data_IF_074693404406
#
_entry.id   IF_074693404406
#
_cell.length_a   1.000
_cell.length_b   1.000
_cell.length_c   1.000
_cell.angle_alpha   90.00
_cell.angle_beta   90.00
_cell.angle_gamma   90.00
#
_symmetry.space_group_name_H-M   'P 1'
#
loop_
_entity.id
_entity.type
_entity.pdbx_description
1 polymer ?
#
# COMPACT_ATOMS: atom_id res chain seq x y z
N UNK A 1 57.64 80.51 -42.14
CA UNK A 1 56.28 80.17 -43.14
C UNK A 1 56.05 78.77 -43.52
N UNK A 2 55.01 78.28 -43.55
CA UNK A 2 54.12 77.06 -43.87
C UNK A 2 53.97 76.11 -42.67
N UNK A 3 52.62 76.41 -42.42
CA UNK A 3 51.34 75.39 -42.22
C UNK A 3 51.52 73.65 -42.24
N UNK A 4 50.79 73.99 -40.76
CA UNK A 4 50.78 72.20 -40.44
C UNK A 4 49.27 72.62 -40.17
N UNK A 5 48.28 71.78 -40.78
CA UNK A 5 47.07 71.20 -41.21
C UNK A 5 47.16 69.99 -39.98
N UNK A 6 46.45 69.76 -39.33
CA UNK A 6 45.73 68.42 -38.95
C UNK A 6 44.32 68.53 -37.91
N UNK A 7 43.42 67.83 -38.92
CA UNK A 7 42.34 68.20 -38.19
C UNK A 7 41.84 67.32 -37.25
N UNK A 8 40.41 67.49 -36.40
CA UNK A 8 39.49 67.22 -35.29
C UNK A 8 39.20 65.54 -35.84
N UNK A 9 39.11 65.13 -34.10
CA UNK A 9 37.66 64.28 -34.00
C UNK A 9 37.79 62.66 -34.18
N UNK A 10 38.45 62.00 -33.77
CA UNK A 10 37.54 60.66 -33.41
C UNK A 10 36.68 60.37 -32.60
N UNK A 11 35.31 60.02 -33.14
CA UNK A 11 34.39 59.67 -32.92
C UNK A 11 34.93 58.21 -32.28
N UNK A 12 34.78 57.50 -30.74
CA UNK A 12 34.86 56.47 -30.17
C UNK A 12 33.21 55.58 -30.10
N UNK A 13 32.96 54.63 -30.73
CA UNK A 13 31.98 53.78 -30.56
C UNK A 13 32.06 53.08 -29.30
N UNK A 14 31.07 53.10 -28.34
CA UNK A 14 30.65 51.98 -27.26
C UNK A 14 29.39 51.43 -27.87
N UNK A 15 29.62 50.17 -28.14
CA UNK A 15 28.18 49.50 -28.17
C UNK A 15 27.93 48.68 -26.77
N UNK A 16 27.17 49.59 -25.74
CA UNK A 16 26.38 49.08 -24.94
C UNK A 16 26.13 47.34 -25.30
N UNK A 17 25.82 46.25 -25.28
CA UNK A 17 25.62 44.85 -25.15
C UNK A 17 24.67 45.17 -23.98
N UNK A 18 23.13 45.20 -23.62
CA UNK A 18 22.43 45.17 -22.37
C UNK A 18 22.22 43.39 -22.48
N UNK A 19 22.65 42.83 -21.84
CA UNK A 19 22.24 41.00 -21.56
C UNK A 19 21.46 41.15 -20.50
N UNK A 20 20.25 40.66 -20.81
CA UNK A 20 19.04 40.78 -20.36
C UNK A 20 19.07 39.09 -19.65
N UNK A 21 19.49 39.01 -18.79
CA UNK A 21 19.61 37.48 -18.32
C UNK A 21 17.70 36.82 -17.52
N UNK A 22 17.44 36.79 -18.66
CA UNK A 22 16.06 36.35 -18.24
C UNK A 22 16.29 35.29 -17.22
N UNK A 23 16.11 35.30 -15.69
CA UNK A 23 16.26 34.48 -14.91
C UNK A 23 14.32 33.50 -14.91
N UNK A 24 14.83 32.52 -15.60
CA UNK A 24 13.51 31.86 -15.24
C UNK A 24 13.36 30.96 -14.11
N UNK A 25 12.48 31.55 -13.26
CA UNK A 25 11.96 31.11 -11.98
C UNK A 25 11.19 29.94 -12.36
N UNK A 26 11.26 29.09 -12.43
CA UNK A 26 10.28 27.26 -12.19
C UNK A 26 10.15 27.53 -11.02
N UNK A 27 8.58 28.10 -10.10
CA UNK A 27 8.26 28.15 -9.18
C UNK A 27 8.07 26.59 -9.54
N UNK A 28 8.47 26.16 -8.47
CA UNK A 28 8.37 24.66 -8.17
C UNK A 28 6.79 24.44 -7.59
N UNK A 29 5.51 24.69 -8.09
CA UNK A 29 4.34 24.63 -7.73
C UNK A 29 4.43 23.49 -6.48
N UNK A 30 4.21 23.84 -5.18
CA UNK A 30 4.02 22.61 -4.55
C UNK A 30 2.83 22.26 -4.49
N UNK A 31 2.42 20.62 -5.36
CA UNK A 31 1.64 20.30 -5.51
C UNK A 31 0.99 19.82 -4.29
N UNK A 32 -0.75 20.60 -4.45
CA UNK A 32 -1.23 20.38 -3.23
C UNK A 32 -1.47 18.98 -3.69
N UNK A 33 -1.27 17.92 -2.24
CA UNK A 33 -1.49 16.63 -1.85
C UNK A 33 -2.93 16.50 -2.09
N UNK A 34 -3.66 15.67 -3.37
CA UNK A 34 -4.84 15.29 -3.40
C UNK A 34 -5.64 13.59 -2.76
N UNK A 35 -6.60 14.19 -1.49
CA UNK A 35 -7.05 12.59 -1.26
C UNK A 35 -8.37 12.54 -1.86
N UNK A 36 -8.42 11.43 -2.12
CA UNK A 36 -9.73 11.05 -2.67
C UNK A 36 -10.09 9.57 -1.52
N UNK A 37 -11.24 9.24 -1.87
CA UNK A 37 -11.89 8.44 -1.06
C UNK A 37 -12.92 7.81 -2.14
N UNK A 38 -13.06 6.23 -1.92
CA UNK A 38 -14.41 5.81 -2.45
C UNK A 38 -15.39 5.87 -1.50
N UNK A 39 -16.84 6.57 -1.90
CA UNK A 39 -18.29 6.35 -1.02
C UNK A 39 -19.20 6.12 -1.21
N UNK A 40 -19.89 5.62 -0.42
CA UNK A 40 -21.55 5.60 -0.59
C UNK A 40 -22.25 6.80 -0.27
N UNK A 41 -22.47 7.55 -0.71
CA UNK A 41 -23.85 8.92 -0.58
C UNK A 41 -24.46 7.95 0.58
N UNK A 42 -25.17 8.84 1.42
CA UNK A 42 -26.55 8.43 2.68
C UNK A 42 -27.70 8.41 1.37
N UNK A 43 -27.90 7.00 1.61
CA UNK A 43 -29.39 6.43 0.79
C UNK A 43 -29.01 5.92 -0.78
N UNK A 44 -27.68 5.53 -0.86
CA UNK A 44 -27.33 5.15 -2.44
C UNK A 44 -26.54 3.51 -2.10
N UNK A 45 -26.93 3.37 -3.23
CA UNK A 45 -26.40 1.44 -3.54
C UNK A 45 -25.21 1.60 -3.56
N UNK A 46 -24.70 2.29 -4.90
CA UNK A 46 -23.83 2.38 -5.48
C UNK A 46 -22.09 3.55 -5.30
N UNK A 47 -21.53 3.18 -6.04
CA UNK A 47 -19.74 3.80 -5.13
C UNK A 47 -19.79 4.95 -6.22
N UNK A 48 -19.24 5.80 -5.63
CA UNK A 48 -18.51 6.82 -6.41
C UNK A 48 -17.35 7.31 -5.65
N UNK A 49 -16.53 8.55 -5.62
CA UNK A 49 -15.30 9.21 -5.14
C UNK A 49 -15.87 10.41 -4.95
N UNK A 50 -15.08 10.75 -3.20
CA UNK A 50 -15.49 12.28 -2.30
C UNK A 50 -13.76 12.66 -2.49
N UNK A 51 -13.85 13.88 -2.75
CA UNK A 51 -12.33 14.04 -1.86
C UNK A 51 -11.87 14.74 -0.42
N UNK A 52 -11.42 15.30 0.02
CA UNK A 52 -10.88 15.41 1.21
C UNK A 52 -11.60 16.33 2.25
N UNK A 53 -12.27 17.27 1.25
CA UNK A 53 -13.79 18.21 1.51
C UNK A 53 -15.21 17.23 1.99
N UNK A 54 -15.14 15.95 1.06
CA UNK A 54 -15.99 14.80 1.36
C UNK A 54 -17.21 15.52 0.24
N UNK A 55 -16.24 16.26 -0.94
CA UNK A 55 -17.53 16.76 -1.96
C UNK A 55 -17.76 15.03 -2.84
N UNK A 56 -18.67 15.32 -3.34
CA UNK A 56 -18.79 14.21 -4.46
C UNK A 56 -17.85 14.62 -5.85
N UNK A 57 -16.80 13.91 -6.13
CA UNK A 57 -16.04 14.07 -7.33
C UNK A 57 -16.70 13.33 -8.55
N UNK A 58 -16.91 12.46 -8.71
CA UNK A 58 -17.56 11.63 -9.36
C UNK A 58 -18.61 10.59 -8.69
N UNK A 59 -20.02 11.00 -9.34
CA UNK A 59 -21.71 10.55 -8.51
C UNK A 59 -21.31 8.40 -8.55
N UNK A 60 -22.34 8.23 -7.26
CA UNK A 60 -22.61 7.15 -7.04
C UNK A 60 -22.93 6.44 -8.22
N UNK A 61 -22.21 5.86 -9.35
CA UNK A 61 -22.61 4.98 -10.41
C UNK A 61 -22.34 3.17 -10.24
N UNK A 62 -21.52 3.06 -9.92
CA UNK A 62 -20.35 2.38 -10.22
C UNK A 62 -20.92 0.79 -8.94
N UNK A 63 -20.89 -0.52 -9.47
CA UNK A 63 -21.24 -1.69 -8.72
C UNK A 63 -19.91 -1.22 -7.31
N UNK A 64 -18.80 -1.31 -8.33
CA UNK A 64 -17.50 -1.42 -7.15
C UNK A 64 -16.47 -0.41 -7.65
N UNK A 65 -15.50 0.37 -6.79
CA UNK A 65 -14.66 1.49 -6.83
C UNK A 65 -13.73 0.76 -6.20
N UNK A 66 -12.48 1.75 -6.33
CA UNK A 66 -10.89 0.58 -5.91
C UNK A 66 -10.05 1.62 -5.99
N UNK A 67 -9.15 1.75 -4.89
CA UNK A 67 -7.73 2.69 -5.21
C UNK A 67 -7.84 2.93 -6.14
N UNK A 68 -7.53 4.57 -6.04
CA UNK A 68 -6.31 4.91 -7.08
C UNK A 68 -5.06 4.92 -7.28
N UNK A 69 -4.17 4.58 -8.17
CA UNK A 69 -3.14 4.03 -8.35
C UNK A 69 -2.13 5.69 -8.36
N UNK A 70 -0.52 5.64 -7.93
CA UNK A 70 -0.11 6.95 -7.50
C UNK A 70 -0.37 7.57 -8.76
N UNK A 71 -0.74 7.28 -10.13
CA UNK A 71 -0.69 7.98 -11.49
C UNK A 71 -2.36 8.62 -11.36
N UNK A 72 -3.16 8.42 -10.59
CA UNK A 72 -4.45 8.96 -10.53
C UNK A 72 -5.41 7.86 -11.76
N UNK A 73 -4.98 6.56 -11.96
CA UNK A 73 -5.98 5.54 -12.45
C UNK A 73 -6.55 4.69 -11.27
N UNK A 74 -7.80 4.71 -11.57
CA UNK A 74 -8.55 3.90 -10.22
C UNK A 74 -9.08 2.81 -11.20
N UNK A 75 -9.52 1.26 -10.95
CA UNK A 75 -10.42 0.50 -11.50
C UNK A 75 -11.81 0.78 -10.91
N UNK A 76 -12.39 0.21 -11.40
CA UNK A 76 -13.83 0.32 -11.58
C UNK A 76 -14.70 -0.90 -12.14
N UNK A 77 -15.74 -1.42 -11.19
CA UNK A 77 -16.28 -2.52 -11.56
C UNK A 77 -18.07 -2.36 -11.93
N UNK A 78 -18.26 -2.14 -12.90
CA UNK A 78 -19.78 -1.90 -13.62
C UNK A 78 -20.32 -2.81 -14.97
N UNK A 79 -21.42 -3.33 -15.05
CA UNK A 79 -22.06 -3.89 -16.35
C UNK A 79 -21.21 -5.17 -16.67
N UNK A 80 -20.86 -6.35 -15.27
CA UNK A 80 -20.21 -7.07 -15.49
C UNK A 80 -18.66 -6.90 -15.97
N UNK A 81 -18.16 -5.87 -15.93
CA UNK A 81 -16.76 -5.86 -16.71
C UNK A 81 -15.79 -5.01 -15.38
N UNK A 82 -14.48 -5.13 -15.53
CA UNK A 82 -13.49 -4.38 -14.97
C UNK A 82 -12.95 -3.05 -16.11
N UNK A 83 -13.44 -1.87 -15.82
CA UNK A 83 -12.49 -1.02 -16.49
C UNK A 83 -11.82 0.01 -15.76
N UNK A 84 -10.65 0.89 -16.06
CA UNK A 84 -10.31 1.99 -15.57
C UNK A 84 -10.85 3.61 -15.56
N UNK A 85 -11.03 4.28 -14.61
CA UNK A 85 -11.09 5.74 -15.16
C UNK A 85 -10.25 6.40 -14.32
N UNK A 86 -9.77 8.18 -14.97
CA UNK A 86 -8.78 8.56 -14.34
C UNK A 86 -9.82 9.76 -13.01
N UNK A 87 -8.77 10.75 -12.51
CA UNK A 87 -9.50 11.18 -11.16
C UNK A 87 -10.88 11.96 -11.87
N UNK A 88 -10.82 12.12 -12.95
CA UNK A 88 -12.37 13.17 -13.23
C UNK A 88 -13.24 11.78 -13.54
N UNK A 89 -13.13 10.90 -13.57
CA UNK A 89 -14.18 10.19 -13.96
C UNK A 89 -14.20 9.71 -15.19
N UNK A 90 -12.93 9.44 -16.30
CA UNK A 90 -12.99 9.57 -17.74
C UNK A 90 -12.73 8.15 -17.67
N UNK A 91 -13.01 7.39 -18.31
CA UNK A 91 -12.72 6.14 -18.82
C UNK A 91 -11.73 5.80 -19.45
N UNK A 92 -10.81 4.96 -19.19
CA UNK A 92 -9.69 4.44 -19.87
C UNK A 92 -9.93 3.04 -20.77
N UNK A 93 -9.61 3.20 -22.08
CA UNK A 93 -9.09 2.41 -22.36
C UNK A 93 -8.34 1.76 -22.92
N UNK A 94 -8.14 0.28 -22.22
CA UNK A 94 -7.01 -0.19 -22.20
C UNK A 94 -6.62 -1.24 -23.56
N UNK A 95 -5.38 -1.46 -23.78
CA UNK A 95 -4.77 -3.18 -24.27
C UNK A 95 -5.70 -4.27 -24.77
N UNK A 96 -6.25 -4.21 -23.41
CA UNK A 96 -6.87 -5.71 -23.63
C UNK A 96 -8.14 -5.21 -22.78
N UNK A 97 -9.19 -5.79 -23.25
CA UNK A 97 -10.70 -5.80 -22.64
C UNK A 97 -11.36 -6.63 -21.94
N UNK A 98 -11.89 -7.02 -21.61
CA UNK A 98 -12.57 -8.68 -20.82
C UNK A 98 -11.84 -8.89 -19.89
N UNK A 99 -11.03 -8.36 -19.09
CA UNK A 99 -9.88 -9.12 -18.27
C UNK A 99 -11.04 -8.62 -17.12
N UNK A 100 -10.68 -9.43 -16.01
CA UNK A 100 -10.41 -9.85 -14.44
C UNK A 100 -9.28 -9.50 -13.85
N UNK A 101 -9.55 -8.79 -12.68
CA UNK A 101 -8.64 -8.88 -11.82
C UNK A 101 -8.63 -9.65 -10.52
N UNK A 102 -7.87 -9.50 -9.40
CA UNK A 102 -7.38 -10.35 -8.49
C UNK A 102 -8.69 -10.07 -7.83
N UNK A 103 -9.63 -10.25 -7.27
CA UNK A 103 -10.37 -10.48 -6.35
C UNK A 103 -9.99 -11.09 -5.17
N UNK A 104 -9.70 -10.21 -4.01
CA UNK A 104 -9.38 -10.72 -2.93
C UNK A 104 -10.33 -10.97 -1.95
N UNK A 105 -10.45 -12.12 -1.17
CA UNK A 105 -11.85 -12.66 0.04
C UNK A 105 -11.61 -11.64 0.64
N UNK A 106 -12.43 -11.22 1.34
CA UNK A 106 -13.25 -10.78 2.34
C UNK A 106 -12.01 -11.12 3.77
N UNK A 107 -11.34 -9.79 4.58
CA UNK A 107 -10.25 -9.62 5.53
C UNK A 107 -9.13 -9.37 5.57
N UNK A 108 -8.34 -9.95 4.14
CA UNK A 108 -6.81 -9.65 3.56
C UNK A 108 -5.85 -9.10 2.42
N UNK A 109 -7.13 -7.58 2.15
CA UNK A 109 -6.50 -7.05 1.22
C UNK A 109 -7.38 -7.12 0.02
N UNK A 110 -8.25 -6.76 -0.03
CA UNK A 110 -9.52 -6.86 -1.69
C UNK A 110 -8.55 -6.26 -2.59
N UNK A 111 -9.53 -6.77 -3.30
CA UNK A 111 -8.82 -6.53 -5.27
C UNK A 111 -7.58 -5.17 -5.14
N UNK A 112 -6.78 -5.43 -5.21
CA UNK A 112 -5.08 -4.81 -4.95
C UNK A 112 -5.07 -3.71 -5.70
N UNK A 113 -5.87 -2.98 -7.07
CA UNK A 113 -5.68 -2.38 -8.17
C UNK A 113 -4.20 -2.56 -8.60
N UNK A 114 -3.74 -0.83 -8.91
CA UNK A 114 -2.18 -0.98 -9.18
C UNK A 114 -1.47 -1.22 -7.63
N UNK A 115 -0.45 -2.11 -7.98
CA UNK A 115 0.43 -1.70 -6.80
C UNK A 115 1.94 -1.76 -7.68
N UNK A 116 2.93 -0.35 -6.81
CA UNK A 116 3.78 -0.09 -7.93
C UNK A 116 3.90 0.07 -9.45
N UNK A 117 2.84 0.64 -9.80
CA UNK A 117 2.35 1.31 -10.90
C UNK A 117 1.95 -0.20 -11.96
N UNK A 118 1.78 -1.15 -11.15
CA UNK A 118 1.75 -2.59 -11.87
C UNK A 118 0.25 -3.16 -11.84
N UNK A 119 -1.49 -3.48 -12.43
CA UNK A 119 -1.98 -3.77 -12.16
C UNK A 119 -2.07 -5.84 -12.43
N UNK A 120 -2.10 -6.27 -11.67
CA UNK A 120 -2.17 -8.21 -12.27
C UNK A 120 -4.05 -8.12 -12.79
N UNK A 121 -3.90 -9.01 -13.96
CA UNK A 121 -4.75 -8.74 -14.96
C UNK A 121 -5.21 -10.66 -15.58
N UNK A 122 -6.32 -10.82 -15.72
CA UNK A 122 -6.56 -12.51 -16.00
C UNK A 122 -7.66 -12.36 -17.57
N UNK A 123 -7.02 -12.90 -18.61
CA UNK A 123 -8.02 -13.23 -19.74
C UNK A 123 -7.59 -14.72 -19.98
N UNK A 124 -8.74 -15.01 -20.50
CA UNK A 124 -8.21 -16.72 -21.14
C UNK A 124 -7.80 -17.86 -20.23
N UNK A 125 -8.07 -17.38 -18.79
CA UNK A 125 -7.18 -17.82 -17.62
C UNK A 125 -5.72 -18.07 -17.80
N UNK A 126 -5.39 -17.27 -18.33
CA UNK A 126 -3.63 -16.34 -18.09
C UNK A 126 -3.72 -15.67 -17.49
N UNK A 127 -2.88 -15.21 -16.93
CA UNK A 127 -2.81 -14.14 -15.95
C UNK A 127 -1.29 -13.00 -16.41
N UNK A 128 -1.21 -11.63 -16.32
CA UNK A 128 0.27 -11.03 -16.92
C UNK A 128 -0.46 -9.71 -15.95
N UNK A 129 0.32 -8.80 -16.73
CA UNK A 129 0.16 -7.06 -16.07
C UNK A 129 -0.22 -6.54 -17.07
N UNK A 130 -0.93 -5.55 -16.47
CA UNK A 130 -1.32 -3.89 -17.47
C UNK A 130 -0.25 -2.62 -16.73
N UNK A 131 0.65 -1.98 -16.69
CA UNK A 131 0.84 -0.63 -16.60
C UNK A 131 -0.36 -0.10 -15.86
N UNK A 132 0.28 1.59 -15.54
CA UNK A 132 -0.70 2.51 -15.03
C UNK A 132 -1.16 3.11 -16.17
N UNK A 133 -1.02 2.85 -17.39
CA UNK A 133 -1.45 3.91 -18.81
C UNK A 133 -2.38 2.59 -19.37
N UNK A 134 -2.24 1.55 -19.23
CA UNK A 134 -3.27 0.80 -19.42
C UNK A 134 -2.97 0.11 -20.52
N UNK A 135 -1.52 -0.32 -20.83
CA UNK A 135 -0.88 -1.00 -21.86
C UNK A 135 -0.23 -2.21 -21.11
N UNK A 136 -0.22 -3.50 -21.95
CA UNK A 136 0.18 -5.01 -21.26
C UNK A 136 1.87 -4.82 -21.05
N UNK A 137 2.17 -4.32 -19.68
CA UNK A 137 3.53 -4.54 -19.87
C UNK A 137 4.00 -5.68 -19.72
N UNK A 138 3.17 -6.36 -19.17
CA UNK A 138 3.80 -8.06 -19.31
C UNK A 138 3.04 -8.99 -19.80
N UNK A 139 2.90 -9.69 -20.80
CA UNK A 139 2.10 -10.39 -21.41
C UNK A 139 1.65 -11.88 -20.56
N UNK A 140 0.20 -11.86 -20.65
CA UNK A 140 -0.68 -12.55 -20.33
C UNK A 140 -0.41 -13.90 -20.69
N UNK A 141 0.62 -14.44 -19.89
CA UNK A 141 1.24 -16.11 -20.26
C UNK A 141 1.26 -16.93 -18.99
N UNK A 142 0.80 -16.65 -17.98
CA UNK A 142 1.21 -17.33 -16.43
C UNK A 142 -0.17 -17.68 -16.40
N UNK A 143 -0.27 -18.69 -15.32
CA UNK A 143 -1.19 -19.32 -14.67
C UNK A 143 -1.79 -18.93 -13.37
N UNK A 144 -1.05 -18.00 -13.40
CA UNK A 144 -1.32 -17.71 -11.38
C UNK A 144 0.15 -16.50 -11.17
N UNK A 145 -0.42 -14.92 -10.76
CA UNK A 145 0.74 -13.69 -10.20
C UNK A 145 0.37 -13.87 -9.10
N UNK A 146 1.31 -13.19 -8.35
CA UNK A 146 1.32 -12.20 -7.04
C UNK A 146 1.40 -11.19 -7.65
N UNK A 147 0.83 -10.35 -6.50
CA UNK A 147 1.28 -8.87 -6.95
C UNK A 147 2.50 -8.69 -6.89
N UNK A 148 3.11 -7.47 -7.65
CA UNK A 148 4.18 -6.68 -7.31
C UNK A 148 3.95 -6.33 -5.75
N UNK A 149 6.10 -6.54 -5.59
CA UNK A 149 5.65 -5.73 -4.25
C UNK A 149 7.69 -6.05 -4.29
N UNK A 150 8.24 -4.91 -3.62
CA UNK A 150 9.69 -4.78 -3.22
C UNK A 150 10.22 -4.69 -4.57
N UNK A 151 9.72 -4.37 -5.73
CA UNK A 151 10.11 -4.25 -7.40
C UNK A 151 9.94 -5.58 -8.38
N UNK A 152 9.20 -6.76 -7.42
CA UNK A 152 9.32 -7.97 -8.00
C UNK A 152 7.49 -8.60 -7.57
N UNK A 153 7.38 -9.42 -8.65
CA UNK A 153 6.14 -10.47 -8.42
C UNK A 153 6.74 -11.84 -8.62
N UNK A 154 5.79 -12.73 -8.03
CA UNK A 154 6.62 -14.18 -8.04
C UNK A 154 5.21 -15.13 -9.38
N UNK A 155 5.42 -15.30 -10.49
CA UNK A 155 4.25 -16.11 -11.87
C UNK A 155 4.77 -17.54 -11.56
N UNK A 156 3.81 -17.94 -11.84
CA UNK A 156 3.76 -19.27 -11.97
C UNK A 156 3.48 -19.85 -13.76
N UNK A 157 3.92 -20.91 -13.95
CA UNK A 157 3.68 -21.47 -15.49
C UNK A 157 3.53 -22.80 -15.56
N UNK A 158 2.46 -24.55 -15.38
CA UNK A 158 2.78 -25.21 -15.43
C UNK A 158 3.26 -25.04 -13.95
N UNK A 159 4.69 -26.02 -13.68
CA UNK A 159 4.75 -26.33 -12.55
C UNK A 159 6.06 -25.33 -11.86
N UNK A 160 7.04 -24.73 -12.86
CA UNK A 160 7.86 -23.55 -12.75
C UNK A 160 7.22 -22.34 -11.98
N UNK A 161 8.14 -22.07 -11.01
CA UNK A 161 8.23 -20.44 -10.83
C UNK A 161 8.55 -19.29 -11.03
N UNK A 162 8.71 -18.47 -11.11
CA UNK A 162 9.92 -17.50 -11.49
C UNK A 162 9.61 -15.99 -10.81
N UNK A 163 11.07 -15.61 -10.27
CA UNK A 163 10.77 -14.35 -10.02
C UNK A 163 10.68 -13.50 -11.23
N UNK A 164 9.65 -11.91 -11.60
CA UNK A 164 9.10 -11.33 -12.29
C UNK A 164 9.75 -9.61 -11.97
N UNK A 165 10.29 -8.97 -12.59
CA UNK A 165 10.40 -7.25 -12.61
C UNK A 165 9.69 -6.88 -13.40
N UNK A 166 9.51 -5.63 -12.95
CA UNK A 166 8.88 -4.39 -13.68
C UNK A 166 8.72 -4.23 -15.27
N UNK A 167 9.98 -4.67 -15.81
CA UNK A 167 10.25 -4.89 -17.54
C UNK A 167 9.29 -6.04 -17.91
N UNK A 168 9.39 -7.03 -17.39
CA UNK A 168 8.96 -8.38 -17.62
C UNK A 168 10.14 -9.18 -17.69
N UNK A 169 11.46 -9.00 -17.42
CA UNK A 169 12.43 -10.03 -17.11
C UNK A 169 12.00 -11.29 -16.20
N UNK A 170 12.10 -12.20 -16.56
CA UNK A 170 11.87 -13.61 -15.81
C UNK A 170 13.00 -14.27 -15.57
N UNK A 171 13.28 -14.52 -14.07
CA UNK A 171 14.12 -15.60 -13.70
C UNK A 171 13.26 -16.84 -13.06
N UNK A 172 13.85 -17.78 -13.54
CA UNK A 172 13.03 -19.38 -12.88
C UNK A 172 13.67 -19.79 -11.97
N UNK A 173 12.76 -19.77 -11.15
CA UNK A 173 13.20 -20.10 -9.57
C UNK A 173 13.38 -22.04 -10.02
N UNK A 174 14.23 -22.21 -9.32
CA UNK A 174 14.93 -23.80 -9.50
C UNK A 174 15.92 -23.77 -8.41
N UNK A 175 15.49 -25.14 -8.00
CA UNK A 175 15.96 -25.35 -6.54
C UNK A 175 14.99 -26.49 -5.84
N UNK A 176 14.99 -26.38 -4.46
CA UNK A 176 13.94 -26.78 -3.52
C UNK A 176 11.86 -27.63 -4.16
N UNK A 177 11.50 -28.49 -3.93
CA UNK A 177 10.60 -28.84 -3.92
C UNK A 177 9.32 -27.91 -3.73
N UNK A 178 9.15 -26.93 -4.40
CA UNK A 178 8.09 -25.95 -3.87
C UNK A 178 6.85 -25.83 -3.96
N UNK A 179 6.13 -26.07 -3.18
CA UNK A 179 4.39 -26.37 -3.60
C UNK A 179 3.92 -24.92 -3.80
N UNK A 180 4.26 -23.92 -3.03
CA UNK A 180 3.97 -22.32 -3.49
C UNK A 180 4.73 -21.14 -2.79
N UNK A 181 4.98 -20.24 -3.52
CA UNK A 181 5.62 -19.01 -3.30
C UNK A 181 4.51 -17.95 -3.27
N UNK A 182 4.85 -17.03 -1.73
CA UNK A 182 3.91 -15.76 -1.69
C UNK A 182 4.34 -14.82 -1.98
N UNK A 183 3.92 -13.42 -2.32
CA UNK A 183 4.09 -12.13 -2.68
C UNK A 183 5.64 -11.88 -1.92
N UNK A 184 6.53 -11.29 -2.41
CA UNK A 184 7.60 -10.22 -2.07
C UNK A 184 7.17 -9.27 -0.59
N UNK A 185 7.61 -9.34 0.36
CA UNK A 185 7.81 -8.15 1.36
C UNK A 185 9.31 -7.61 1.66
N UNK A 186 9.68 -6.61 2.18
CA UNK A 186 10.99 -6.23 2.16
C UNK A 186 11.94 -7.02 1.86
N UNK A 187 11.52 -7.42 0.50
CA UNK A 187 13.17 -8.12 -0.09
C UNK A 187 12.94 -9.52 -0.20
N UNK A 188 11.72 -10.11 0.37
CA UNK A 188 11.72 -11.38 1.04
C UNK A 188 10.57 -12.12 0.72
N UNK A 189 10.42 -13.42 -0.43
CA UNK A 189 9.16 -14.04 -0.30
C UNK A 189 9.27 -15.25 0.20
N UNK A 190 8.09 -15.46 0.92
CA UNK A 190 7.59 -16.80 2.00
C UNK A 190 7.63 -18.00 1.01
N UNK A 191 8.14 -18.84 0.81
CA UNK A 191 7.47 -20.45 0.09
C UNK A 191 7.52 -21.31 1.06
N UNK A 192 6.74 -22.49 0.66
CA UNK A 192 6.31 -23.59 1.08
C UNK A 192 6.96 -25.08 0.73
N UNK A 193 7.61 -25.80 1.01
CA UNK A 193 7.83 -27.02 0.30
C UNK A 193 7.11 -28.05 0.40
N UNK A 194 7.50 -29.26 -0.06
CA UNK A 194 6.77 -30.75 -0.11
C UNK A 194 6.45 -30.86 1.58
N UNK A 195 7.61 -30.57 2.75
CA UNK A 195 7.40 -30.87 3.91
C UNK A 195 6.59 -30.04 4.99
N UNK A 196 5.20 -28.91 3.89
CA UNK A 196 4.97 -28.38 4.22
C UNK A 196 5.54 -26.82 5.46
N UNK A 197 7.09 -27.31 5.68
CA UNK A 197 7.55 -25.90 6.43
C UNK A 197 7.51 -24.98 5.24
N UNK A 198 8.03 -23.85 5.92
CA UNK A 198 8.35 -22.43 5.71
C UNK A 198 9.62 -22.03 5.84
N UNK A 199 9.73 -21.44 4.70
CA UNK A 199 11.21 -20.51 4.49
C UNK A 199 10.82 -19.35 3.61
N UNK A 200 12.07 -18.87 3.21
CA UNK A 200 12.00 -17.66 2.29
C UNK A 200 13.04 -17.52 1.19
N UNK A 201 12.71 -17.03 0.03
CA UNK A 201 13.45 -16.51 -1.10
C UNK A 201 13.64 -15.71 -1.35
N UNK A 202 14.87 -15.10 -2.00
CA UNK A 202 15.85 -13.74 -2.44
C UNK A 202 15.15 -13.41 -4.08
N UNK A 203 15.28 -12.34 -4.36
CA UNK A 203 14.82 -11.31 -5.67
C UNK A 203 15.56 -12.13 -6.84
N UNK A 204 16.40 -13.35 -6.61
CA UNK A 204 17.08 -13.95 -7.36
C UNK A 204 16.63 -15.28 -7.67
N UNK A 205 15.52 -15.63 -6.79
CA UNK A 205 14.98 -16.52 -6.97
C UNK A 205 16.02 -18.17 -5.91
N UNK A 206 16.94 -17.81 -5.02
CA UNK A 206 17.59 -18.60 -4.24
C UNK A 206 17.01 -18.73 -2.83
N UNK A 207 17.01 -19.62 -1.94
CA UNK A 207 16.62 -19.93 -0.84
C UNK A 207 17.73 -18.90 0.19
N UNK A 208 16.86 -18.01 0.78
CA UNK A 208 17.57 -16.85 1.53
C UNK A 208 17.59 -17.60 3.10
N UNK A 209 16.24 -18.20 3.39
CA UNK A 209 15.95 -18.59 4.58
C UNK A 209 15.36 -20.27 4.27
N UNK A 210 16.27 -21.59 4.87
CA UNK A 210 15.82 -22.55 5.30
C UNK A 210 14.22 -22.78 5.52
N UNK A 211 13.49 -23.48 4.52
CA UNK A 211 12.26 -23.84 5.38
C UNK A 211 12.25 -24.95 7.06
N UNK A 212 12.32 -24.33 8.10
CA UNK A 212 12.04 -24.59 9.38
C UNK A 212 10.68 -24.56 10.23
N UNK A 213 10.02 -23.50 9.63
CA UNK A 213 8.91 -23.09 10.16
C UNK A 213 7.79 -23.90 9.63
N UNK A 214 6.94 -23.96 11.05
CA UNK A 214 5.79 -24.66 10.70
C UNK A 214 4.92 -23.61 9.24
N UNK A 215 4.92 -22.00 9.82
CA UNK A 215 4.47 -20.97 9.47
C UNK A 215 4.98 -19.54 9.46
N UNK A 216 4.69 -18.82 8.82
CA UNK A 216 5.86 -17.39 8.74
C UNK A 216 5.00 -16.58 8.69
N UNK A 217 5.25 -15.03 8.66
CA UNK A 217 4.66 -13.91 8.27
C UNK A 217 4.84 -13.36 7.06
N UNK A 218 5.00 -12.44 6.34
CA UNK A 218 5.80 -11.32 5.94
C UNK A 218 7.20 -10.33 6.24
N UNK A 219 7.91 -10.38 5.89
CA UNK A 219 8.89 -9.27 6.64
C UNK A 219 8.20 -7.94 6.78
N UNK A 220 8.64 -7.29 7.37
CA UNK A 220 8.23 -6.09 7.54
C UNK A 220 9.56 -4.93 8.65
N UNK A 221 9.89 -4.22 7.91
CA UNK A 221 11.20 -3.38 9.09
C UNK A 221 12.10 -4.59 9.54
N UNK A 222 12.77 -5.50 8.67
CA UNK A 222 13.24 -6.54 8.74
C UNK A 222 13.22 -7.52 9.76
N UNK A 223 11.90 -7.70 10.23
CA UNK A 223 11.11 -9.00 11.29
C UNK A 223 10.24 -9.56 10.49
N UNK A 224 9.86 -10.73 10.62
CA UNK A 224 8.87 -11.41 10.45
C UNK A 224 8.95 -12.32 11.99
N UNK A 225 7.18 -12.76 12.00
CA UNK A 225 6.92 -13.61 12.54
C UNK A 225 7.01 -14.79 12.25
N UNK A 226 7.11 -15.90 12.87
CA UNK A 226 7.34 -17.49 12.76
C UNK A 226 7.18 -18.13 13.62
N UNK A 227 6.65 -19.63 13.26
CA UNK A 227 6.19 -20.46 14.13
C UNK A 227 7.12 -21.26 14.37
N UNK A 228 7.67 -21.97 15.49
CA UNK A 228 8.51 -22.45 15.62
C UNK A 228 7.56 -24.64 15.76
N UNK A 229 8.91 -25.26 15.81
CA UNK A 229 7.98 -26.63 16.12
C UNK A 229 7.53 -27.14 17.17
N UNK A 230 7.50 -26.03 18.55
CA UNK A 230 6.79 -26.35 19.50
C UNK A 230 5.31 -25.71 19.35
N UNK A 231 5.34 -24.99 18.25
CA UNK A 231 4.00 -24.38 17.83
C UNK A 231 3.41 -22.54 18.32
N UNK A 232 5.19 -22.38 19.09
CA UNK A 232 4.85 -21.40 19.21
C UNK A 232 5.59 -20.00 18.54
N UNK A 233 4.77 -18.89 18.44
CA UNK A 233 5.34 -18.22 17.44
C UNK A 233 6.32 -17.26 18.19
N UNK A 234 7.57 -17.04 17.62
CA UNK A 234 8.33 -15.96 17.85
C UNK A 234 8.70 -15.21 16.39
N UNK A 235 9.98 -14.06 16.46
CA UNK A 235 10.04 -13.18 15.35
C UNK A 235 11.69 -13.90 14.77
N UNK A 236 11.83 -13.61 13.72
CA UNK A 236 13.38 -13.72 13.19
C UNK A 236 13.49 -12.61 12.71
N UNK A 237 14.97 -12.03 12.02
CA UNK A 237 15.12 -11.66 11.22
C UNK A 237 15.55 -12.29 10.06
N UNK A 238 15.98 -11.51 8.58
CA UNK A 238 16.35 -11.87 7.79
C UNK A 238 17.41 -12.65 7.69
N UNK A 239 18.40 -12.89 8.37
CA UNK A 239 19.60 -14.51 8.22
C UNK A 239 18.31 -15.90 8.84
N UNK A 240 17.08 -15.53 9.35
CA UNK A 240 16.68 -16.53 9.80
C UNK A 240 16.61 -17.08 11.39
N UNK A 241 17.24 -15.75 12.15
CA UNK A 241 17.71 -16.34 12.99
C UNK A 241 16.90 -15.36 14.28
N UNK A 242 16.38 -16.20 15.40
CA UNK A 242 15.62 -15.90 16.53
C UNK A 242 15.80 -14.22 16.64
N UNK A 243 15.39 -13.49 17.00
CA UNK A 243 15.27 -12.14 17.54
C UNK A 243 14.50 -11.96 18.60
N UNK A 244 13.18 -12.85 18.64
CA UNK A 244 12.41 -12.92 20.09
C UNK A 244 12.25 -14.47 19.35
N UNK A 245 12.76 -15.39 20.34
CA UNK A 245 12.76 -17.04 20.74
C UNK A 245 10.47 -17.48 20.76
N UNK A 246 10.39 -18.62 20.27
CA UNK A 246 8.98 -18.72 20.53
C UNK A 246 8.32 -18.77 21.77
N UNK A 247 7.26 -17.91 21.93
CA UNK A 247 6.67 -17.82 23.54
C UNK A 247 5.74 -18.05 23.14
N UNK A 248 5.17 -16.62 22.45
CA UNK A 248 3.46 -16.80 22.46
C UNK A 248 2.65 -17.55 21.19
N UNK A 249 1.51 -17.63 21.42
CA UNK A 249 0.64 -18.40 20.96
C UNK A 249 0.31 -18.08 19.87
N UNK A 250 0.07 -16.58 19.36
CA UNK A 250 0.27 -15.98 17.90
C UNK A 250 0.88 -14.41 17.75
N UNK A 251 1.11 -14.11 16.53
CA UNK A 251 1.52 -12.69 16.18
C UNK A 251 1.29 -11.83 14.78
N UNK A 252 1.35 -10.98 15.19
CA UNK A 252 1.38 -10.13 13.95
C UNK A 252 2.22 -9.21 13.90
N UNK A 253 2.04 -8.82 11.95
CA UNK A 253 3.33 -8.00 11.95
C UNK A 253 4.00 -6.76 12.69
N UNK A 254 5.24 -6.32 13.07
CA UNK A 254 5.42 -5.57 13.56
C UNK A 254 5.15 -4.05 12.69
N UNK A 255 4.50 -3.22 13.50
CA UNK A 255 4.23 -1.44 12.89
C UNK A 255 5.64 -0.59 12.89
N UNK A 256 5.84 -0.23 11.82
CA UNK A 256 7.07 0.04 11.80
C UNK A 256 7.24 1.45 12.90
N UNK A 257 5.79 2.67 12.88
CA UNK A 257 5.65 3.57 13.53
C UNK A 257 6.01 3.69 15.24
N UNK A 258 5.10 2.81 15.55
CA UNK A 258 5.20 2.11 17.29
C UNK A 258 5.90 1.20 17.49
N UNK A 259 7.06 0.48 16.91
CA UNK A 259 7.55 -0.69 17.22
C UNK A 259 7.38 -1.94 17.94
N UNK A 260 5.65 -1.66 17.60
CA UNK A 260 5.05 -2.63 18.30
C UNK A 260 4.38 -3.98 17.25
N UNK A 261 4.36 -5.23 18.23
CA UNK A 261 3.34 -5.79 17.14
C UNK A 261 2.47 -6.57 18.20
N UNK A 262 1.21 -6.79 17.75
CA UNK A 262 0.11 -7.90 18.39
C UNK A 262 0.00 -9.18 18.41
N UNK A 263 0.18 -9.65 19.71
CA UNK A 263 0.40 -11.13 20.02
C UNK A 263 -0.47 -11.51 21.22
N UNK A 264 -0.74 -12.59 20.80
CA UNK A 264 -1.65 -13.42 21.88
C UNK A 264 -0.33 -14.17 22.74
N UNK A 265 -0.61 -14.17 23.92
CA UNK A 265 -0.02 -14.96 25.34
C UNK A 265 -1.14 -15.35 25.79
N UNK A 266 -1.03 -16.42 26.90
CA UNK A 266 -2.13 -17.12 28.14
C UNK A 266 -3.24 -16.80 27.64
N UNK A 267 -3.41 -17.06 26.15
CA UNK A 267 -4.75 -17.20 25.84
C UNK A 267 -5.50 -15.77 25.52
N UNK A 268 -4.75 -14.50 26.10
CA UNK A 268 -4.89 -12.94 26.01
C UNK A 268 -4.43 -12.15 24.77
N UNK A 269 -4.87 -11.09 24.11
CA UNK A 269 -4.24 -10.29 23.52
C UNK A 269 -3.95 -8.92 23.94
N UNK A 270 -2.53 -9.24 23.78
CA UNK A 270 -1.42 -7.77 23.95
C UNK A 270 -0.65 -7.48 23.10
N UNK A 271 0.04 -6.63 23.27
CA UNK A 271 1.54 -6.26 22.34
C UNK A 271 2.57 -6.53 22.44
N UNK A 272 3.52 -6.49 22.11
CA UNK A 272 5.12 -7.23 22.29
C UNK A 272 6.08 -5.88 21.36
N UNK A 273 7.20 -5.06 21.97
CA UNK A 273 8.37 -4.45 21.23
C UNK A 273 9.20 -5.80 20.86
N UNK A 274 10.41 -5.13 20.26
CA UNK A 274 11.45 -5.74 19.37
C UNK A 274 11.81 -6.73 20.58
N UNK A 275 11.97 -6.23 21.82
CA UNK A 275 12.50 -7.01 22.91
C UNK A 275 12.25 -8.22 23.53
N UNK A 276 10.69 -8.19 22.82
CA UNK A 276 9.72 -9.50 23.72
C UNK A 276 9.05 -8.48 24.95
N UNK A 277 9.40 -7.48 25.56
CA UNK A 277 8.43 -6.64 26.20
C UNK A 277 7.27 -6.87 25.77
N UNK A 278 6.27 -7.10 27.32
CA UNK A 278 4.62 -7.26 27.03
C UNK A 278 4.16 -5.76 27.58
N UNK A 279 3.30 -4.93 26.39
CA UNK A 279 2.44 -3.95 26.91
C UNK A 279 0.71 -4.77 26.68
N UNK A 280 0.40 -4.24 27.88
CA UNK A 280 -1.48 -4.67 28.06
C UNK A 280 -2.03 -3.58 27.97
N UNK A 281 -3.34 -3.42 27.52
CA UNK A 281 -4.03 -2.18 27.18
C UNK A 281 -5.43 -2.21 27.95
N UNK A 282 -6.04 -1.59 28.48
CA UNK A 282 -7.44 -1.53 29.45
C UNK A 282 -8.75 -1.50 27.92
N UNK A 283 -8.70 -2.29 27.40
CA UNK A 283 -9.28 -2.69 26.10
C UNK A 283 -10.31 -3.92 25.84
N UNK A 284 -11.62 -3.82 25.33
CA UNK A 284 -12.38 -5.06 24.92
C UNK A 284 -11.94 -5.50 23.83
N UNK A 285 -11.19 -4.61 22.80
CA UNK A 285 -11.14 -5.14 21.99
C UNK A 285 -9.50 -4.85 20.88
N UNK A 286 -8.98 -5.27 20.52
CA UNK A 286 -7.17 -4.98 20.07
C UNK A 286 -6.90 -5.08 18.71
N UNK A 287 -7.11 -3.71 18.19
CA UNK A 287 -6.53 -3.54 17.19
C UNK A 287 -4.83 -3.98 16.55
N UNK A 288 -4.60 -3.60 15.13
CA UNK A 288 -3.40 -3.63 15.05
C UNK A 288 -2.53 -2.56 14.96
N UNK A 289 -1.26 -1.98 15.07
CA UNK A 289 -1.43 -0.71 15.43
C UNK A 289 -0.99 -0.25 13.66
N UNK A 290 -0.85 0.94 13.41
CA UNK A 290 -0.78 1.62 11.97
C UNK A 290 -0.58 3.13 12.42
N UNK A 291 0.63 3.38 11.66
CA UNK A 291 1.13 4.89 11.77
C UNK A 291 1.23 4.75 13.07
N UNK A 292 1.45 4.41 13.95
CA UNK A 292 1.40 4.66 15.50
C UNK A 292 0.17 4.75 16.66
N UNK A 293 -0.55 4.55 16.26
CA UNK A 293 -2.18 3.96 16.70
C UNK A 293 -2.41 3.13 16.52
N UNK A 294 -3.12 2.32 17.66
CA UNK A 294 -4.03 0.99 17.25
C UNK A 294 -5.38 1.08 18.06
N UNK A 295 -6.68 0.67 17.59
CA UNK A 295 -7.85 1.14 17.58
C UNK A 295 -8.17 0.27 18.92
N UNK A 296 -8.94 0.88 19.67
CA UNK A 296 -9.77 -0.36 20.75
C UNK A 296 -10.89 -0.29 21.45
N UNK A 297 -11.41 -0.67 21.69
CA UNK A 297 -13.29 -0.54 22.47
C UNK A 297 -12.71 -0.62 23.83
N UNK A 298 -14.06 0.44 24.47
CA UNK A 298 -14.08 0.66 25.56
C UNK A 298 -15.98 1.01 25.72
N UNK A 299 -16.32 0.36 26.46
CA UNK A 299 -17.83 1.01 27.05
C UNK A 299 -18.73 0.65 25.16
N UNK A 300 -18.21 0.14 24.96
CA UNK A 300 -19.11 -0.22 23.78
C UNK A 300 -18.78 0.96 22.31
N UNK A 301 -17.55 1.47 22.87
CA UNK A 301 -17.58 2.97 21.49
C UNK A 301 -15.81 2.39 21.16
N UNK A 302 -15.62 3.31 20.40
CA UNK A 302 -14.40 3.07 19.27
C UNK A 302 -13.76 4.02 19.54
N UNK A 303 -12.24 4.00 20.36
CA UNK A 303 -11.20 4.98 20.01
C UNK A 303 -9.86 4.01 19.79
N UNK A 304 -8.92 5.31 20.27
CA UNK A 304 -7.60 4.92 19.64
C UNK A 304 -6.77 4.94 20.98
N UNK A 305 -5.36 4.15 20.80
CA UNK A 305 -4.18 4.25 21.40
C UNK A 305 -3.23 4.48 21.18
N UNK A 306 -1.82 5.40 21.63
CA UNK A 306 -0.49 5.04 21.19
C UNK A 306 0.45 4.20 22.21
N UNK A 307 1.40 4.13 21.48
CA UNK A 307 2.23 2.52 22.11
C UNK A 307 2.76 2.83 23.59
N UNK A 308 1.92 3.75 24.23
CA UNK A 308 1.76 3.62 25.66
C UNK A 308 0.79 3.09 26.19
N UNK A 309 -0.32 2.26 25.31
CA UNK A 309 -1.51 1.98 26.00
C UNK A 309 -2.42 2.98 26.05
N UNK A 310 -1.92 4.56 26.15
CA UNK A 310 -2.95 6.14 26.71
C UNK A 310 -3.70 5.76 25.49
N UNK A 311 -4.92 6.44 25.70
CA UNK A 311 -5.72 6.84 24.51
C UNK A 311 -5.49 8.09 24.09
N UNK A 312 -5.33 8.46 23.09
CA UNK A 312 -5.03 9.71 22.03
C UNK A 312 -5.92 10.33 21.97
N UNK A 313 -7.10 9.02 21.44
CA UNK A 313 -8.73 9.22 20.73
C UNK A 313 -9.35 8.43 21.65
N UNK A 314 -10.13 9.63 22.74
CA UNK A 314 -11.36 8.72 23.67
C UNK A 314 -12.14 7.75 22.98
N UNK A 315 -12.51 6.59 23.67
CA UNK A 315 -14.16 6.01 23.19
C UNK A 315 -14.93 6.94 22.35
N UNK A 316 -15.51 7.37 21.77
CA UNK A 316 -16.63 7.82 21.43
C UNK A 316 -17.29 7.59 20.21
N UNK A 317 -16.86 6.69 19.01
CA UNK A 317 -17.17 6.54 18.16
C UNK A 317 -17.76 5.26 18.18
N UNK A 318 -19.08 4.77 17.07
CA UNK A 318 -19.74 3.63 16.86
C UNK A 318 -19.35 2.53 16.16
N UNK A 319 -17.82 3.02 15.33
CA UNK A 319 -17.27 2.34 14.85
C UNK A 319 -15.86 2.93 13.95
N UNK A 320 -14.96 2.16 13.33
CA UNK A 320 -13.76 2.79 13.27
C UNK A 320 -12.65 2.25 12.36
N UNK A 321 -11.67 2.41 11.57
CA UNK A 321 -10.68 1.61 10.72
C UNK A 321 -9.27 2.02 11.70
N UNK A 322 -8.57 0.98 10.92
CA UNK A 322 -7.14 1.55 11.49
C UNK A 322 -6.67 2.88 10.60
N UNK A 323 -5.63 3.77 10.97
CA UNK A 323 -4.99 4.81 10.75
C UNK A 323 -4.50 4.69 9.19
N UNK A 324 -4.38 5.24 8.42
CA UNK A 324 -3.62 5.21 6.67
C UNK A 324 -3.70 6.48 5.96
N UNK A 325 -3.17 6.70 5.71
CA UNK A 325 -2.37 7.95 5.23
C UNK A 325 -2.52 9.56 6.21
N UNK A 326 -2.53 8.94 7.38
CA UNK A 326 -2.92 10.00 8.88
C UNK A 326 -4.42 9.58 8.64
N UNK A 327 -5.43 9.45 8.21
CA UNK A 327 -6.71 9.11 8.35
C UNK A 327 -6.94 8.21 9.06
N UNK A 328 -8.42 8.29 9.61
CA UNK A 328 -9.14 7.07 9.86
C UNK A 328 -10.71 7.24 9.49
N UNK A 329 -10.61 6.12 8.98
CA UNK A 329 -12.58 5.82 8.51
C UNK A 329 -12.73 6.10 10.30
N UNK A 330 -14.36 6.58 10.81
CA UNK A 330 -14.92 6.81 11.90
C UNK A 330 -16.36 6.80 11.54
N UNK A 331 -17.54 5.91 12.33
CA UNK A 331 -18.63 5.83 12.34
C UNK A 331 -18.94 6.54 13.74
N UNK A 332 -20.16 7.41 13.42
CA UNK A 332 -20.93 8.27 14.59
C UNK A 332 -22.33 7.95 13.80
N UNK A 333 -23.19 7.48 14.90
CA UNK A 333 -24.57 7.01 14.36
C UNK A 333 -24.30 5.88 13.27
N UNK A 334 -25.08 6.38 12.15
CA UNK A 334 -25.01 5.31 11.10
C UNK A 334 -23.99 6.10 10.01
N UNK A 335 -23.51 6.99 9.67
CA UNK A 335 -22.54 7.90 9.32
C UNK A 335 -20.89 7.63 9.09
N UNK A 336 -20.53 7.56 8.06
CA UNK A 336 -19.17 7.37 8.26
C UNK A 336 -18.72 8.63 7.58
N UNK A 337 -17.40 9.38 8.30
CA UNK A 337 -16.23 10.41 7.78
C UNK A 337 -14.85 9.74 8.21
N UNK A 338 -14.22 10.96 8.29
CA UNK A 338 -12.54 11.08 8.61
C UNK A 338 -12.31 11.82 9.51
N UNK A 339 -11.53 11.18 10.96
CA UNK A 339 -10.61 11.93 11.51
C UNK A 339 -8.76 11.85 11.42
N UNK A 340 -8.05 13.03 11.44
CA UNK A 340 -6.76 13.22 11.85
C UNK A 340 -6.55 12.22 13.16
N UNK A 341 -4.69 11.71 12.91
CA UNK A 341 -4.55 11.03 14.18
C UNK A 341 -4.75 12.21 15.81
N UNK A 342 -5.17 13.51 15.52
CA UNK A 342 -5.25 14.39 16.98
C UNK A 342 -6.61 13.93 16.96
N UNK A 343 -7.77 13.61 16.52
CA UNK A 343 -9.11 12.64 16.38
C UNK A 343 -9.97 14.05 15.93
N UNK A 344 -9.43 15.28 15.56
CA UNK A 344 -10.05 16.25 14.48
C UNK A 344 -11.16 15.51 13.23
N UNK A 345 -12.38 16.16 13.08
CA UNK A 345 -12.71 15.91 12.14
C UNK A 345 -12.21 16.38 10.48
N UNK A 346 -11.89 15.34 9.53
CA UNK A 346 -11.53 16.03 8.53
C UNK A 346 -12.63 16.04 7.18
N UNK A 347 -13.21 14.87 7.23
CA UNK A 347 -14.32 14.97 6.83
C UNK A 347 -15.70 14.32 7.90
N UNK A 348 -16.09 15.43 8.03
CA UNK A 348 -17.62 15.03 9.18
C UNK A 348 -18.25 13.81 8.74
N UNK A 349 -19.26 13.38 9.51
CA UNK A 349 -19.92 11.91 9.34
C UNK A 349 -21.55 11.94 8.11
N UNK A 350 -20.71 11.43 7.56
CA UNK A 350 -21.80 12.17 5.97
C UNK A 350 -22.35 11.06 5.16
N UNK A 351 -21.29 9.90 4.99
CA UNK A 351 -21.56 8.57 4.23
C UNK A 351 -22.05 7.67 4.66
N UNK A 352 -22.74 6.91 3.44
CA UNK A 352 -23.35 5.41 4.00
C UNK A 352 -21.85 4.18 4.35
N UNK A 353 -21.38 4.49 3.29
CA UNK A 353 -20.24 4.00 3.83
C UNK A 353 -18.81 4.61 2.87
N UNK A 354 -17.60 4.19 3.35
CA UNK A 354 -16.40 4.79 2.36
C UNK A 354 -15.84 3.56 2.36
N UNK A 355 -14.55 4.14 1.75
CA UNK A 355 -13.01 2.93 1.96
C UNK A 355 -12.12 3.94 2.46
N UNK A 356 -10.59 3.68 2.59
CA UNK A 356 -9.55 4.36 3.31
C UNK A 356 -9.36 5.84 2.32
N UNK A 357 -8.90 7.21 2.90
CA UNK A 357 -8.93 7.93 2.02
C UNK A 357 -7.51 8.27 1.72
N UNK A 358 -7.43 8.02 0.90
CA UNK A 358 -5.95 7.58 -0.54
C UNK A 358 -5.07 8.74 -1.07
N UNK A 359 -3.83 9.11 -1.22
CA UNK A 359 -3.16 9.42 -1.76
C UNK A 359 -2.98 9.83 -3.06
N UNK A 360 -3.11 10.66 -3.85
CA UNK A 360 -3.18 10.70 -5.58
C UNK A 360 -2.42 11.78 -5.89
N UNK A 361 -1.27 11.76 -6.51
CA UNK A 361 -0.52 12.67 -6.52
C UNK A 361 -0.39 13.19 -7.93
#
# INVERSE_FOLDING_TARGET
MKENYFNSSKQKNMKTLIIITLSFAMSIGAMAQTYITQVKPYGEKLWGYANQNGEITIAAKYKKCYKYAENGLAPIYESKQFLFINTKGEEMTTEITGFKMIEGFIGIGGLQGYNEGMVAVVKNKKWGFLNSQGEVAIELKYDKVSIFNSGFAIAKSGDAFFVVNKSGEEIEISGAEFIDIKQFSDGLAPFTNSAKQFGYIDDKGKVAIQADFLTVGYFNDGLAWAKGSDKKVGYINKKGEWVIEPKFDAAKNFDPTSGLARIKTEGKWAYTNKNGEILTVDTETWGDFSEGLARGKKGGKTGYYNNKGEWTIAPEYDGGRDFKNGFAAVKKGDKWGFINQSGEWVIEAQFAAVKDLERVD
#
